data_IF_565099973357
#
_entry.id   IF_565099973357
#
_cell.length_a   1.000
_cell.length_b   1.000
_cell.length_c   1.000
_cell.angle_alpha   90.00
_cell.angle_beta   90.00
_cell.angle_gamma   90.00
#
_symmetry.space_group_name_H-M   'P 1'
#
loop_
_entity.id
_entity.type
_entity.pdbx_description
1 polymer ?
#
# COMPACT_ATOMS: atom_id res chain seq x y z
N UNK A 1 -2.09 13.60 -7.20
CA UNK A 1 -3.37 14.77 -7.50
C UNK A 1 -4.31 13.82 -6.72
N UNK A 2 -5.35 14.30 -5.71
CA UNK A 2 -6.43 13.94 -5.18
C UNK A 2 -7.48 14.57 -5.64
N UNK A 3 -8.62 14.54 -6.47
CA UNK A 3 -9.59 14.80 -7.03
C UNK A 3 -10.71 14.44 -5.41
N UNK A 4 -11.07 15.68 -5.35
CA UNK A 4 -12.26 15.84 -4.44
C UNK A 4 -13.18 16.55 -4.45
N UNK A 5 -14.55 16.01 -4.62
CA UNK A 5 -15.85 16.06 -4.95
C UNK A 5 -16.56 17.00 -4.12
N UNK A 6 -17.16 17.85 -3.93
CA UNK A 6 -18.04 18.47 -3.16
C UNK A 6 -18.89 17.56 -1.76
N UNK A 7 -19.42 16.71 -2.58
CA UNK A 7 -20.00 15.54 -2.57
C UNK A 7 -19.57 14.02 -1.88
N UNK A 8 -18.34 13.69 -2.02
CA UNK A 8 -17.61 12.52 -1.38
C UNK A 8 -16.55 13.24 -0.71
N UNK A 9 -16.54 14.09 0.05
CA UNK A 9 -15.77 14.33 0.87
C UNK A 9 -15.61 13.30 2.07
N UNK A 10 -16.98 13.05 2.23
CA UNK A 10 -16.81 12.32 3.86
C UNK A 10 -16.79 11.31 3.69
N UNK A 11 -16.51 9.81 2.34
CA UNK A 11 -16.43 8.59 2.76
C UNK A 11 -15.13 8.62 2.88
N UNK A 12 -15.75 7.06 3.67
CA UNK A 12 -14.65 6.87 4.16
C UNK A 12 -13.19 6.27 3.27
N UNK A 13 -13.73 6.32 2.19
CA UNK A 13 -11.91 5.74 0.94
C UNK A 13 -11.39 7.10 1.28
N UNK A 14 -11.94 8.23 0.42
CA UNK A 14 -11.45 9.64 0.63
C UNK A 14 -10.43 10.06 2.07
N UNK A 15 -11.24 9.67 2.92
CA UNK A 15 -10.76 10.00 4.32
C UNK A 15 -9.30 9.45 4.70
N UNK A 16 -9.25 7.85 4.31
CA UNK A 16 -7.70 7.45 4.07
C UNK A 16 -6.81 7.74 3.17
N UNK A 17 -7.52 8.47 1.76
CA UNK A 17 -6.30 8.48 0.84
C UNK A 17 -5.74 9.49 1.34
N UNK A 18 -6.60 10.67 1.56
CA UNK A 18 -5.99 12.20 2.29
C UNK A 18 -5.05 12.21 3.12
N UNK A 19 -5.66 10.99 4.43
CA UNK A 19 -4.28 10.64 5.22
C UNK A 19 -2.88 9.99 5.05
N UNK A 20 -3.17 9.21 4.17
CA UNK A 20 -2.32 8.76 3.41
C UNK A 20 -1.45 9.24 3.26
N UNK A 21 -1.65 10.51 2.07
CA UNK A 21 -1.19 11.42 1.72
C UNK A 21 -0.40 12.60 1.92
N UNK A 22 -1.31 13.01 2.96
CA UNK A 22 -0.46 13.38 4.25
C UNK A 22 0.40 13.46 4.83
N UNK A 23 0.51 11.94 5.28
CA UNK A 23 1.65 11.13 6.08
C UNK A 23 2.98 10.91 5.57
N UNK A 24 2.14 10.17 4.01
CA UNK A 24 3.20 10.65 2.89
C UNK A 24 4.62 11.81 2.86
N UNK A 25 3.52 13.01 2.45
CA UNK A 25 3.86 14.16 2.31
C UNK A 25 5.03 14.64 3.01
N UNK A 26 4.68 14.64 4.79
CA UNK A 26 5.36 14.91 5.81
C UNK A 26 7.01 14.13 5.38
N UNK A 27 6.84 12.73 5.54
CA UNK A 27 7.88 11.74 6.00
C UNK A 27 8.96 12.66 4.54
N UNK A 28 8.39 12.57 3.14
CA UNK A 28 9.17 12.96 1.68
C UNK A 28 9.88 14.47 1.80
N UNK A 29 9.01 15.53 3.01
CA UNK A 29 9.71 16.89 3.66
C UNK A 29 10.80 16.81 4.10
N UNK A 30 10.64 15.67 5.15
CA UNK A 30 11.42 15.45 6.72
C UNK A 30 12.79 14.54 5.72
N UNK A 31 12.78 14.08 4.78
CA UNK A 31 13.72 13.23 4.16
C UNK A 31 14.57 14.57 3.33
N UNK A 32 13.73 15.10 2.48
CA UNK A 32 14.47 16.14 1.76
C UNK A 32 15.24 17.29 2.77
N UNK A 33 14.53 17.64 3.84
CA UNK A 33 15.12 18.32 4.64
C UNK A 33 16.55 18.12 5.25
N UNK A 34 16.58 16.80 5.40
CA UNK A 34 17.96 15.66 5.56
C UNK A 34 18.87 15.83 4.33
N UNK A 35 18.43 15.62 3.54
CA UNK A 35 19.37 15.69 1.90
C UNK A 35 19.46 17.06 1.59
N UNK A 36 19.01 18.38 1.99
CA UNK A 36 19.23 20.09 2.00
C UNK A 36 20.18 19.79 3.62
N UNK A 37 20.87 19.38 4.67
CA UNK A 37 21.44 19.48 5.39
C UNK A 37 22.75 18.62 5.32
N UNK A 38 22.54 17.73 4.25
CA UNK A 38 23.96 16.80 3.79
C UNK A 38 23.65 16.84 2.44
N UNK A 39 24.50 17.05 1.85
CA UNK A 39 25.31 16.80 0.09
C UNK A 39 25.41 14.85 -0.24
N UNK A 40 25.29 14.10 0.85
CA UNK A 40 25.56 12.97 0.65
C UNK A 40 24.62 11.95 1.66
N UNK A 41 24.29 10.96 1.16
CA UNK A 41 23.23 10.09 1.86
C UNK A 41 24.15 9.12 2.48
N UNK A 42 25.34 9.21 2.70
CA UNK A 42 25.93 7.93 3.55
C UNK A 42 26.58 8.60 4.72
N UNK A 43 26.15 10.11 4.93
CA UNK A 43 26.82 10.67 6.08
C UNK A 43 25.33 10.62 7.51
N UNK A 44 24.50 9.95 7.12
CA UNK A 44 23.20 9.68 7.96
C UNK A 44 23.78 9.24 9.61
N UNK A 45 24.79 8.42 9.42
CA UNK A 45 25.52 7.83 10.58
C UNK A 45 26.40 9.15 11.85
N UNK A 46 26.76 10.15 11.18
CA UNK A 46 27.42 10.88 11.66
C UNK A 46 27.05 12.10 12.77
N UNK A 47 25.64 11.84 12.65
CA UNK A 47 25.50 12.88 13.40
C UNK A 47 23.82 12.39 14.36
N UNK A 48 23.38 12.72 15.46
CA UNK A 48 22.33 11.61 16.16
C UNK A 48 21.03 12.60 15.85
N UNK A 49 21.37 13.76 15.31
CA UNK A 49 20.35 14.47 14.89
C UNK A 49 19.68 14.08 13.32
N UNK A 50 20.50 13.62 13.10
CA UNK A 50 20.31 13.49 11.38
C UNK A 50 20.00 11.64 11.17
N UNK A 51 20.22 10.70 12.03
CA UNK A 51 19.65 9.87 12.76
C UNK A 51 18.63 9.38 12.91
N UNK A 52 18.17 10.48 14.35
CA UNK A 52 16.68 10.83 14.26
C UNK A 52 15.28 11.98 13.19
N UNK A 53 15.96 12.49 12.40
CA UNK A 53 15.42 12.72 11.36
C UNK A 53 15.04 11.89 10.28
N UNK A 54 15.89 10.94 10.01
CA UNK A 54 15.62 9.70 8.97
C UNK A 54 15.06 8.51 9.84
N UNK A 55 14.63 8.86 10.57
CA UNK A 55 14.10 7.90 12.12
C UNK A 55 12.76 8.49 11.71
N UNK A 56 12.45 9.52 11.76
CA UNK A 56 11.17 10.51 11.57
C UNK A 56 10.36 10.40 10.56
N UNK A 57 11.05 10.43 8.95
CA UNK A 57 10.78 10.64 7.97
C UNK A 57 9.85 8.56 7.77
N UNK A 58 11.01 8.23 8.21
CA UNK A 58 10.40 6.44 8.49
C UNK A 58 9.38 5.75 8.87
N UNK A 59 9.05 6.55 10.15
CA UNK A 59 7.61 6.27 11.40
C UNK A 59 6.41 7.07 10.00
N UNK A 60 6.79 8.12 9.26
CA UNK A 60 5.75 9.01 8.75
C UNK A 60 4.94 7.80 7.59
N UNK A 61 6.37 7.51 6.48
CA UNK A 61 6.45 6.95 5.68
C UNK A 61 5.46 5.96 5.62
N UNK A 62 5.91 4.79 6.93
CA UNK A 62 5.52 3.46 7.14
C UNK A 62 3.79 3.37 7.60
N UNK A 63 3.93 4.75 8.76
CA UNK A 63 2.09 4.76 8.65
C UNK A 63 1.35 5.38 7.79
N UNK A 64 2.15 5.92 6.49
CA UNK A 64 0.69 6.61 5.51
C UNK A 64 1.32 5.20 4.68
N UNK A 65 2.01 4.23 4.61
CA UNK A 65 1.69 3.07 3.93
C UNK A 65 0.64 2.33 4.54
N UNK A 66 0.54 2.03 6.14
CA UNK A 66 -0.02 1.10 7.02
C UNK A 66 -1.31 1.64 6.75
N UNK A 67 -1.66 3.15 6.77
CA UNK A 67 -2.99 2.96 6.81
C UNK A 67 -3.73 3.38 4.87
N UNK A 68 -2.97 3.70 3.83
CA UNK A 68 -2.80 3.23 2.59
C UNK A 68 -3.37 1.50 2.15
N UNK A 69 -2.03 0.79 2.76
CA UNK A 69 -3.27 -0.79 2.79
C UNK A 69 -4.43 -1.14 3.61
N UNK A 70 -4.78 -0.48 4.60
CA UNK A 70 -6.16 -0.32 5.15
C UNK A 70 -7.10 -0.36 3.83
N UNK A 71 -7.37 0.74 2.89
CA UNK A 71 -7.78 1.66 2.01
C UNK A 71 -8.49 -0.07 1.19
N UNK A 72 -7.46 -0.86 0.78
CA UNK A 72 -7.40 -2.21 -0.12
C UNK A 72 -8.98 -3.08 0.87
N UNK A 73 -8.78 -3.17 1.88
CA UNK A 73 -9.60 -4.24 3.10
C UNK A 73 -10.86 -3.37 3.33
N UNK A 74 -10.60 -1.89 3.41
CA UNK A 74 -12.00 -1.80 3.73
C UNK A 74 -13.17 -1.45 2.73
N UNK A 75 -12.35 -1.40 1.51
CA UNK A 75 -13.23 -1.12 0.13
C UNK A 75 -13.45 -2.85 -0.14
N UNK A 76 -12.83 -3.61 0.09
CA UNK A 76 -13.43 -5.47 -0.29
C UNK A 76 -14.78 -5.65 1.06
N UNK A 77 -14.32 -5.14 2.23
CA UNK A 77 -15.28 -5.90 3.04
C UNK A 77 -16.78 -5.62 3.18
N UNK A 78 -16.94 -4.79 2.07
CA UNK A 78 -18.55 -4.54 2.13
C UNK A 78 -19.50 -5.69 1.26
N UNK A 79 -18.37 -5.98 -0.19
CA UNK A 79 -18.92 -6.53 -1.10
C UNK A 79 -18.79 -8.39 -1.12
N UNK A 80 -18.32 -8.42 0.37
CA UNK A 80 -18.87 -10.12 0.27
C UNK A 80 -19.67 -10.65 0.88
N UNK A 81 -20.62 -11.45 -0.03
CA UNK A 81 -21.43 -11.58 0.27
C UNK A 81 -21.90 -13.24 0.34
N UNK A 82 -20.39 -14.17 0.04
CA UNK A 82 -20.76 -15.50 -0.17
C UNK A 82 -20.87 -16.42 1.60
N UNK A 83 -21.32 -17.56 1.47
CA UNK A 83 -21.31 -18.43 2.67
C UNK A 83 -20.17 -18.51 3.33
N UNK A 84 -18.85 -17.91 2.78
CA UNK A 84 -17.47 -18.34 3.08
C UNK A 84 -17.22 -17.00 3.23
N UNK A 85 -17.66 -16.51 3.41
CA UNK A 85 -17.82 -14.70 3.82
C UNK A 85 -16.75 -14.58 5.42
N UNK A 86 -16.64 -15.46 6.21
CA UNK A 86 -16.10 -15.27 7.32
C UNK A 86 -14.25 -15.71 7.42
N UNK A 87 -14.49 -16.51 6.44
CA UNK A 87 -13.14 -17.27 6.42
C UNK A 87 -12.01 -16.43 5.36
N UNK A 88 -12.80 -15.66 4.19
CA UNK A 88 -11.73 -14.93 3.28
C UNK A 88 -11.39 -13.85 3.91
N UNK A 89 -12.64 -13.42 4.71
CA UNK A 89 -12.23 -11.97 5.01
C UNK A 89 -11.50 -12.14 6.35
N UNK A 90 -11.86 -13.04 7.41
CA UNK A 90 -10.54 -13.19 8.40
C UNK A 90 -9.19 -13.25 7.37
N UNK A 91 -9.44 -14.05 6.98
CA UNK A 91 -7.82 -14.34 5.77
C UNK A 91 -7.29 -12.78 5.91
N UNK A 92 -7.91 -11.93 5.08
CA UNK A 92 -7.67 -10.82 4.94
C UNK A 92 -6.96 -9.73 5.66
N UNK A 93 -8.27 -10.33 6.97
CA UNK A 93 -7.42 -9.35 7.93
C UNK A 93 -6.54 -9.57 8.98
N UNK A 94 -6.01 -11.05 8.62
CA UNK A 94 -4.77 -11.97 9.51
C UNK A 94 -3.67 -11.30 8.59
N UNK A 95 -4.22 -11.06 7.33
CA UNK A 95 -2.57 -10.57 6.40
C UNK A 95 -2.21 -9.52 6.55
N UNK A 96 -3.44 -8.37 6.29
CA UNK A 96 -3.31 -7.23 6.90
C UNK A 96 -2.49 -6.64 8.19
N UNK A 97 -2.97 -7.13 9.37
CA UNK A 97 -2.47 -7.15 10.43
C UNK A 97 -0.59 -7.96 10.63
N UNK A 98 -0.30 -8.66 10.29
CA UNK A 98 0.59 -9.15 9.52
C UNK A 98 1.80 -8.69 9.04
N UNK A 99 1.09 -7.73 7.89
CA UNK A 99 1.72 -7.03 7.30
C UNK A 99 2.07 -5.77 8.02
N UNK A 100 1.16 -5.00 8.89
CA UNK A 100 1.17 -3.91 9.71
C UNK A 100 2.39 -4.69 10.70
N UNK A 101 2.40 -5.44 11.45
CA UNK A 101 3.74 -5.71 12.14
C UNK A 101 5.04 -5.71 12.13
N UNK A 102 4.97 -6.12 10.52
CA UNK A 102 6.20 -6.05 9.56
C UNK A 102 6.53 -4.56 9.61
N UNK A 103 5.61 -3.77 9.32
CA UNK A 103 6.66 -2.30 9.38
C UNK A 103 6.37 -1.45 10.39
N UNK A 104 5.31 -1.71 11.67
CA UNK A 104 6.12 -1.89 13.04
C UNK A 104 7.16 -2.11 13.49
N UNK A 105 7.84 -3.43 13.20
CA UNK A 105 8.77 -4.19 13.63
C UNK A 105 10.25 -3.36 12.89
N UNK A 106 9.69 -2.88 11.66
CA UNK A 106 11.20 -2.09 10.98
C UNK A 106 11.70 -0.56 11.80
N UNK A 107 10.56 -0.05 12.26
CA UNK A 107 10.29 0.82 12.99
C UNK A 107 11.10 1.12 14.58
N UNK A 108 10.60 -0.37 14.74
CA UNK A 108 11.05 -0.78 16.25
C UNK A 108 12.45 -0.98 16.10
N UNK A 109 12.93 -1.61 15.20
CA UNK A 109 14.46 -2.00 14.76
C UNK A 109 15.84 -0.60 14.58
N UNK A 110 14.59 0.16 13.35
CA UNK A 110 15.57 1.34 13.62
C UNK A 110 15.94 1.96 14.49
N UNK A 111 15.00 2.35 15.27
CA UNK A 111 14.45 3.31 17.07
C UNK A 111 15.60 2.06 18.04
N UNK A 112 15.59 1.64 17.84
CA UNK A 112 16.85 0.41 19.05
C UNK A 112 17.97 0.23 18.44
N UNK A 113 18.47 0.30 17.24
CA UNK A 113 19.79 -0.20 16.30
C UNK A 113 20.60 0.95 16.50
N UNK A 114 21.54 0.09 17.35
CA UNK A 114 22.42 0.85 18.96
C UNK A 114 23.69 1.83 17.53
N UNK A 115 23.64 3.19 16.94
CA UNK A 115 23.79 4.04 15.75
C UNK A 115 25.19 4.73 16.59
N UNK A 116 25.50 4.37 17.38
CA UNK A 116 26.44 4.46 18.36
C UNK A 116 27.78 3.68 17.65
N UNK A 117 27.41 2.33 17.66
CA UNK A 117 27.94 1.16 17.56
C UNK A 117 28.50 1.85 15.81
N UNK A 118 27.74 1.90 15.14
CA UNK A 118 28.35 2.73 13.65
C UNK A 118 29.33 3.23 13.33
N UNK A 119 28.96 4.43 14.23
CA UNK A 119 30.23 5.29 14.34
C UNK A 119 31.30 4.76 14.78
N UNK A 120 31.58 3.89 16.02
CA UNK A 120 33.07 3.43 16.52
C UNK A 120 33.48 2.16 15.86
N UNK A 121 32.79 1.59 14.88
CA UNK A 121 33.32 0.02 14.56
C UNK A 121 32.96 0.10 12.93
N UNK A 122 32.28 1.40 12.50
CA UNK A 122 32.53 1.61 11.11
C UNK A 122 31.66 0.91 10.02
N UNK A 123 32.50 0.14 9.19
CA UNK A 123 31.86 -0.26 7.52
C UNK A 123 31.12 -1.64 7.83
N UNK A 124 31.79 -2.43 8.68
CA UNK A 124 31.25 -3.52 9.38
C UNK A 124 29.49 -3.84 9.95
N UNK A 125 29.75 -3.03 10.92
CA UNK A 125 28.18 -2.87 11.37
C UNK A 125 27.21 -1.89 10.83
N UNK A 126 27.80 -1.10 9.64
CA UNK A 126 26.87 -0.36 8.68
C UNK A 126 26.39 -1.66 7.98
N UNK A 127 26.98 -2.29 7.49
CA UNK A 127 26.79 -3.43 6.32
C UNK A 127 25.92 -4.33 7.05
N UNK A 128 26.22 -5.00 8.53
CA UNK A 128 24.95 -5.92 9.56
C UNK A 128 23.85 -4.89 9.34
N UNK A 129 23.57 -3.76 10.15
CA UNK A 129 22.53 -2.98 9.68
C UNK A 129 21.84 -3.19 8.46
N UNK A 130 22.46 -2.51 7.57
CA UNK A 130 21.58 -2.93 6.20
C UNK A 130 21.41 -4.32 5.49
N UNK A 131 21.53 -5.38 6.66
CA UNK A 131 21.75 -6.66 5.88
C UNK A 131 20.61 -7.16 7.03
N UNK A 132 20.00 -6.52 7.87
CA UNK A 132 18.84 -6.92 8.46
C UNK A 132 17.63 -5.97 8.24
N UNK A 133 18.12 -4.65 7.50
CA UNK A 133 16.88 -3.95 7.51
C UNK A 133 16.27 -4.73 5.70
N UNK A 134 17.32 -4.79 5.23
CA UNK A 134 16.94 -5.90 4.09
C UNK A 134 15.83 -6.65 4.08
N UNK A 135 16.42 -7.91 5.21
CA UNK A 135 15.82 -8.81 5.58
C UNK A 135 14.60 -8.69 5.86
N UNK A 136 13.98 -7.82 6.89
CA UNK A 136 13.10 -6.93 7.23
C UNK A 136 11.71 -6.73 6.08
N UNK A 137 12.84 -5.76 5.49
CA UNK A 137 11.95 -5.34 3.97
C UNK A 137 11.34 -6.42 3.20
N UNK A 138 11.85 -7.30 2.80
CA UNK A 138 12.03 -8.49 1.97
C UNK A 138 10.84 -9.07 2.64
N UNK A 139 10.95 -9.71 4.04
CA UNK A 139 9.33 -10.10 5.05
C UNK A 139 8.33 -9.38 4.54
N UNK A 140 8.64 -7.53 4.77
CA UNK A 140 7.06 -7.04 4.62
C UNK A 140 6.76 -7.22 3.11
N UNK A 141 7.50 -6.62 1.64
CA UNK A 141 6.97 -7.34 0.29
C UNK A 141 6.76 -8.65 -0.07
N UNK A 142 6.92 -9.76 1.14
CA UNK A 142 6.46 -11.27 1.23
C UNK A 142 5.23 -11.36 1.29
N UNK A 143 4.99 -10.44 2.15
CA UNK A 143 3.55 -10.06 3.57
C UNK A 143 2.57 -9.27 2.14
N UNK A 144 3.27 -8.50 1.55
CA UNK A 144 2.50 -7.64 0.99
C UNK A 144 2.07 -8.04 -0.24
N UNK A 145 2.42 -9.14 -0.92
CA UNK A 145 2.04 -9.78 -2.12
C UNK A 145 1.21 -10.83 -1.80
N UNK A 146 1.40 -11.63 -0.58
CA UNK A 146 0.62 -12.30 0.25
C UNK A 146 -0.90 -11.89 0.30
N UNK A 147 -0.64 -10.57 0.65
CA UNK A 147 -2.11 -9.38 0.97
C UNK A 147 -2.77 -9.49 -0.18
N UNK A 148 -2.28 -9.08 -1.07
CA UNK A 148 -2.55 -8.91 -2.40
C UNK A 148 -3.34 -9.86 -3.29
N UNK A 149 -2.77 -10.72 -3.01
CA UNK A 149 -3.27 -12.52 -3.64
C UNK A 149 -4.60 -12.15 -3.15
N UNK A 150 -4.47 -12.68 -1.56
CA UNK A 150 -5.61 -12.75 -0.71
C UNK A 150 -7.28 -11.79 -1.16
N UNK A 151 -6.38 -10.56 -1.32
CA UNK A 151 -7.55 -9.61 -1.63
C UNK A 151 -8.10 -9.85 -3.20
N UNK A 152 -7.51 -10.13 -4.21
CA UNK A 152 -7.53 -10.81 -5.29
C UNK A 152 -8.27 -11.84 -5.25
N UNK A 153 -8.18 -12.95 -4.63
CA UNK A 153 -8.78 -14.06 -5.09
C UNK A 153 -10.26 -14.00 -4.30
N UNK A 154 -10.48 -12.93 -3.16
CA UNK A 154 -11.28 -12.12 -2.10
C UNK A 154 -12.63 -11.96 -3.22
N UNK A 155 -12.08 -10.72 -3.98
CA UNK A 155 -12.90 -10.09 -4.77
C UNK A 155 -13.19 -10.94 -6.06
N UNK A 156 -12.32 -12.20 -6.60
CA UNK A 156 -12.48 -12.98 -7.56
C UNK A 156 -13.78 -13.45 -7.49
N UNK A 157 -14.21 -14.10 -6.48
CA UNK A 157 -15.11 -14.99 -6.24
C UNK A 157 -16.14 -14.27 -6.00
N UNK A 158 -16.31 -13.27 -5.21
CA UNK A 158 -17.52 -12.66 -4.47
C UNK A 158 -17.94 -11.60 -6.21
N UNK A 159 -17.12 -11.17 -6.43
CA UNK A 159 -17.59 -10.09 -7.56
C UNK A 159 -17.41 -10.42 -9.14
N UNK A 160 -16.79 -11.46 -9.70
CA UNK A 160 -16.29 -11.57 -10.43
C UNK A 160 -17.19 -13.08 -11.42
N UNK A 161 -17.91 -14.17 -10.60
CA UNK A 161 -18.12 -15.36 -11.02
C UNK A 161 -19.71 -15.36 -10.25
N UNK A 162 -20.31 -13.89 -10.05
CA UNK A 162 -21.25 -13.91 -10.18
C UNK A 162 -22.28 -12.92 -11.55
N UNK A 163 -21.89 -13.81 -12.62
CA UNK A 163 -22.51 -13.25 -13.66
C UNK A 163 -24.20 -13.51 -13.64
N UNK A 164 -24.28 -14.45 -12.32
CA UNK A 164 -25.86 -14.34 -12.00
C UNK A 164 -27.10 -13.43 -11.83
N UNK A 165 -26.10 -11.91 -11.75
CA UNK A 165 -26.66 -10.46 -11.59
C UNK A 165 -26.64 -10.06 -12.83
N UNK A 166 -26.38 -10.59 -13.59
CA UNK A 166 -26.06 -9.77 -15.07
C UNK A 166 -27.37 -9.57 -15.44
N UNK A 167 -28.57 -9.95 -15.39
CA UNK A 167 -30.01 -10.08 -15.92
C UNK A 167 -30.69 -8.85 -14.94
N UNK A 168 -30.45 -8.58 -13.72
CA UNK A 168 -31.40 -6.94 -13.25
C UNK A 168 -30.18 -5.94 -14.23
N UNK A 169 -30.96 -5.05 -14.31
CA UNK A 169 -30.41 -4.05 -15.19
C UNK A 169 -29.76 -3.14 -14.07
N UNK A 170 -28.41 -3.39 -14.00
CA UNK A 170 -27.48 -2.34 -13.20
C UNK A 170 -26.88 -1.85 -14.87
N UNK A 171 -27.02 -0.65 -13.89
CA UNK A 171 -26.44 0.65 -14.90
C UNK A 171 -25.23 0.65 -16.02
N UNK A 172 -24.86 0.67 -16.88
CA UNK A 172 -23.75 0.68 -18.08
C UNK A 172 -22.25 0.72 -17.13
N UNK A 173 -22.81 2.26 -16.40
CA UNK A 173 -21.21 2.34 -15.61
C UNK A 173 -20.80 2.03 -14.82
N UNK A 174 -21.72 1.20 -13.46
CA UNK A 174 -21.68 0.20 -12.50
C UNK A 174 -20.72 -0.91 -13.17
N UNK A 175 -21.24 -1.55 -14.35
CA UNK A 175 -20.58 -2.81 -15.48
C UNK A 175 -19.25 -2.44 -15.79
N UNK A 176 -18.82 -1.03 -16.05
CA UNK A 176 -17.39 -0.32 -16.36
C UNK A 176 -16.59 -0.27 -15.15
N UNK A 177 -17.29 0.24 -14.05
CA UNK A 177 -16.27 0.20 -12.90
C UNK A 177 -16.23 -1.21 -12.66
N UNK A 178 -16.79 -2.35 -12.63
CA UNK A 178 -16.56 -3.20 -11.71
C UNK A 178 -15.63 -4.19 -13.26
N UNK A 179 -15.60 -3.72 -14.47
CA UNK A 179 -14.48 -4.35 -15.21
C UNK A 179 -12.97 -3.71 -14.78
N UNK A 180 -13.54 -2.27 -14.77
CA UNK A 180 -12.09 -1.54 -14.72
C UNK A 180 -11.22 -1.87 -13.23
N UNK A 181 -11.85 -2.07 -12.05
CA UNK A 181 -11.32 -2.47 -10.97
C UNK A 181 -10.86 -3.87 -10.97
N UNK A 182 -11.45 -4.81 -11.83
CA UNK A 182 -11.14 -6.26 -12.27
C UNK A 182 -9.98 -6.02 -12.70
N UNK A 183 -9.21 -5.34 -13.64
CA UNK A 183 -8.72 -4.93 -14.66
C UNK A 183 -7.09 -4.66 -13.66
N UNK A 184 -7.63 -3.62 -12.82
CA UNK A 184 -6.41 -3.01 -11.83
C UNK A 184 -6.27 -4.25 -10.68
N UNK A 185 -6.77 -4.76 -10.14
CA UNK A 185 -6.34 -5.80 -9.23
C UNK A 185 -5.27 -6.49 -9.83
N UNK A 186 -5.84 -7.27 -10.70
CA UNK A 186 -5.23 -8.03 -11.84
C UNK A 186 -3.66 -7.66 -12.01
N UNK A 187 -3.40 -6.13 -12.56
CA UNK A 187 -2.32 -5.39 -13.09
C UNK A 187 -1.60 -5.43 -11.54
N UNK A 188 -2.16 -4.82 -10.09
CA UNK A 188 -1.14 -5.08 -8.90
C UNK A 188 -0.59 -6.13 -8.89
N UNK A 189 -1.32 -7.34 -8.86
CA UNK A 189 -0.67 -8.83 -8.02
C UNK A 189 0.21 -9.06 -9.00
N UNK A 190 0.14 -8.67 -10.44
CA UNK A 190 0.94 -8.95 -11.78
C UNK A 190 2.57 -8.29 -11.22
N UNK A 191 2.23 -6.76 -10.86
CA UNK A 191 3.22 -5.75 -10.69
C UNK A 191 4.08 -6.20 -9.78
N UNK A 192 3.53 -6.41 -8.58
CA UNK A 192 3.82 -6.79 -7.31
C UNK A 192 4.63 -8.07 -7.27
N UNK A 193 4.48 -8.56 -8.02
CA UNK A 193 5.23 -10.64 -7.83
C UNK A 193 5.97 -10.37 -8.66
N UNK A 194 6.00 -9.08 -9.74
CA UNK A 194 7.61 -9.07 -10.82
C UNK A 194 8.36 -8.15 -9.84
N UNK A 195 7.62 -7.31 -9.36
CA UNK A 195 8.80 -6.20 -8.34
C UNK A 195 9.42 -6.64 -7.20
N UNK A 196 9.04 -8.22 -6.45
CA UNK A 196 8.94 -8.67 -5.55
C UNK A 196 10.67 -9.28 -6.11
N UNK A 197 9.85 -10.10 -7.40
CA UNK A 197 11.09 -10.98 -7.77
C UNK A 197 12.25 -10.51 -8.25
N UNK A 198 12.37 -8.73 -8.03
CA UNK A 198 13.55 -8.05 -8.25
C UNK A 198 14.14 -7.84 -7.41
N UNK A 199 13.40 -7.41 -6.43
CA UNK A 199 13.83 -7.06 -4.82
C UNK A 199 14.69 -8.12 -4.25
N UNK A 200 14.06 -9.43 -4.37
CA UNK A 200 14.59 -11.02 -4.63
C UNK A 200 16.05 -11.06 -5.12
N UNK A 201 16.13 -10.69 -6.06
CA UNK A 201 17.19 -11.11 -7.08
C UNK A 201 18.18 -10.07 -6.68
N UNK A 202 17.84 -8.70 -6.77
CA UNK A 202 18.96 -7.45 -6.30
C UNK A 202 19.23 -8.10 -4.94
N UNK A 203 18.44 -8.65 -3.33
CA UNK A 203 19.02 -8.83 -2.81
C UNK A 203 20.45 -10.46 -2.60
N UNK A 204 20.18 -10.94 -3.28
CA UNK A 204 20.92 -12.28 -3.63
C UNK A 204 22.47 -11.79 -4.53
N UNK A 205 22.10 -10.96 -5.48
CA UNK A 205 23.33 -9.84 -5.91
C UNK A 205 24.09 -9.20 -4.54
N UNK A 206 23.51 -8.54 -3.98
CA UNK A 206 23.70 -7.74 -2.87
C UNK A 206 24.96 -8.73 -2.01
N UNK A 207 24.39 -9.86 -1.26
CA UNK A 207 25.05 -10.23 -0.50
C UNK A 207 26.37 -11.10 -1.26
N UNK A 208 26.25 -10.96 -2.84
CA UNK A 208 27.00 -11.95 -3.51
C UNK A 208 28.68 -10.92 -3.75
N UNK A 209 27.78 -9.66 -3.82
CA UNK A 209 28.81 -8.41 -4.60
C UNK A 209 28.68 -6.72 -4.11
N UNK A 210 28.38 -6.56 -2.62
CA UNK A 210 28.15 -5.70 -1.89
C UNK A 210 27.90 -4.43 -2.80
N UNK A 211 26.57 -4.73 -3.88
CA UNK A 211 26.20 -3.76 -5.06
C UNK A 211 25.77 -2.38 -3.73
N UNK A 212 25.73 -1.34 -4.12
CA UNK A 212 24.98 -0.23 -3.47
C UNK A 212 23.28 -0.13 -3.64
N UNK A 213 23.20 -0.30 -2.21
CA UNK A 213 21.88 -0.15 -1.73
C UNK A 213 20.58 0.73 -2.82
N UNK A 214 21.32 1.93 -3.57
CA UNK A 214 20.56 2.39 -4.12
C UNK A 214 19.60 1.72 -5.38
N UNK A 215 19.73 0.59 -5.77
CA UNK A 215 19.28 -0.18 -6.59
C UNK A 215 17.84 -0.98 -5.88
N UNK A 216 18.10 -1.42 -5.10
CA UNK A 216 16.81 -2.27 -3.84
C UNK A 216 16.15 -1.30 -3.61
N UNK A 217 16.44 -0.01 -3.15
CA UNK A 217 15.63 1.12 -2.95
C UNK A 217 14.62 1.68 -3.95
N UNK A 218 15.50 1.26 -4.90
CA UNK A 218 14.57 2.21 -5.92
C UNK A 218 13.02 1.08 -6.25
N UNK A 219 13.85 -0.02 -6.79
CA UNK A 219 12.51 -1.07 -7.00
C UNK A 219 11.66 -1.51 -6.21
N UNK A 220 12.17 -1.28 -4.67
CA UNK A 220 10.97 -1.42 -3.76
C UNK A 220 10.03 -0.17 -3.23
N UNK A 221 10.78 1.11 -4.05
CA UNK A 221 9.98 2.71 -3.78
C UNK A 221 8.90 1.97 -5.27
N UNK A 222 8.78 1.15 -5.67
CA UNK A 222 8.30 1.19 -7.39
C UNK A 222 7.19 -0.37 -6.95
N UNK A 223 7.78 -1.06 -6.12
CA UNK A 223 7.06 -2.15 -5.60
C UNK A 223 5.80 -1.27 -4.54
N UNK A 224 6.07 -0.77 -3.74
CA UNK A 224 4.98 -0.02 -2.98
C UNK A 224 4.34 1.05 -3.37
N UNK A 225 4.72 2.28 -4.35
CA UNK A 225 4.07 3.17 -4.80
C UNK A 225 3.39 2.58 -5.68
N UNK A 226 3.55 1.70 -6.62
CA UNK A 226 2.38 1.15 -7.44
C UNK A 226 1.21 1.03 -6.98
N UNK A 227 0.39 0.65 -6.03
CA UNK A 227 -0.96 -0.18 -5.42
C UNK A 227 -1.27 1.29 -5.10
N UNK A 228 -0.20 2.31 -3.84
CA UNK A 228 -1.34 3.77 -4.04
C UNK A 228 -1.49 4.31 -5.30
N UNK A 229 -0.47 4.85 -6.20
CA UNK A 229 -1.08 4.79 -7.55
C UNK A 229 -2.35 4.40 -8.18
N UNK A 230 -2.64 3.28 -7.92
CA UNK A 230 -4.07 2.38 -8.16
C UNK A 230 -5.55 2.87 -7.46
N UNK A 231 -4.96 3.30 -5.98
CA UNK A 231 -6.10 3.92 -5.29
C UNK A 231 -6.20 5.11 -5.48
N UNK A 232 -5.67 5.76 -6.13
CA UNK A 232 -5.99 7.18 -6.95
C UNK A 232 -6.59 7.37 -8.13
N UNK A 233 -6.58 6.40 -9.25
CA UNK A 233 -7.21 5.73 -10.27
C UNK A 233 -8.63 5.29 -9.99
N UNK A 234 -8.36 4.84 -8.47
CA UNK A 234 -9.68 4.08 -8.29
C UNK A 234 -10.94 5.38 -7.71
N UNK A 235 -10.30 6.26 -7.72
CA UNK A 235 -11.25 7.34 -7.17
C UNK A 235 -11.60 8.41 -8.42
N UNK A 236 -10.73 8.79 -9.29
CA UNK A 236 -11.29 9.40 -10.60
C UNK A 236 -12.56 8.38 -11.11
N UNK A 237 -12.15 6.89 -11.50
CA UNK A 237 -13.30 6.30 -11.61
C UNK A 237 -14.73 6.48 -11.27
N UNK A 238 -14.45 5.96 -9.61
CA UNK A 238 -15.71 6.41 -8.78
C UNK A 238 -16.30 7.80 -9.00
N UNK A 239 -15.73 8.72 -9.12
CA UNK A 239 -15.95 9.90 -9.48
C UNK A 239 -16.76 10.76 -10.88
N UNK A 240 -16.36 9.46 -11.84
CA UNK A 240 -16.83 9.70 -13.02
C UNK A 240 -18.40 8.86 -12.81
N UNK A 241 -18.40 7.77 -12.29
CA UNK A 241 -19.92 7.06 -11.88
C UNK A 241 -20.82 8.05 -11.33
N UNK A 242 -20.55 8.68 -10.04
CA UNK A 242 -20.97 9.54 -8.98
C UNK A 242 -21.58 10.63 -10.16
N UNK A 243 -21.21 11.26 -11.20
CA UNK A 243 -21.58 12.26 -11.90
C UNK A 243 -23.04 11.56 -13.05
N UNK A 244 -23.21 10.65 -12.80
CA UNK A 244 -24.01 9.89 -13.95
C UNK A 244 -25.39 9.98 -12.65
N UNK A 245 -26.79 11.04 -13.47
CA UNK A 245 -27.49 11.76 -12.39
C UNK A 245 -28.44 10.34 -12.04
N UNK A 246 -28.14 10.62 -10.14
CA UNK A 246 -28.88 9.45 -9.82
C UNK A 246 -30.39 9.55 -9.78
N UNK A 247 -31.21 10.43 -10.27
CA UNK A 247 -32.58 10.50 -10.56
C UNK A 247 -33.26 9.24 -11.24
N UNK A 248 -32.60 7.95 -11.88
CA UNK A 248 -32.75 6.80 -12.43
C UNK A 248 -32.88 5.63 -11.49
N UNK A 249 -31.93 5.61 -10.37
CA UNK A 249 -31.73 4.65 -9.40
C UNK A 249 -32.53 4.82 -8.54
N UNK A 250 -32.98 6.13 -7.79
CA UNK A 250 -33.35 6.19 -6.52
C UNK A 250 -35.26 5.69 -6.99
N UNK A 251 -35.84 5.46 -8.12
CA UNK A 251 -37.04 5.53 -8.61
C UNK A 251 -36.91 3.49 -8.56
N UNK A 252 -35.73 3.22 -8.50
CA UNK A 252 -35.77 1.52 -8.52
C UNK A 252 -35.47 1.00 -6.81
N UNK A 253 -34.77 1.70 -6.41
CA UNK A 253 -34.49 1.38 -4.98
C UNK A 253 -35.90 0.83 -3.96
N UNK A 254 -36.94 2.45 -3.93
CA UNK A 254 -37.80 2.12 -3.59
C UNK A 254 -38.96 1.56 -3.86
N UNK A 255 -38.76 0.60 -4.87
CA UNK A 255 -40.14 -0.09 -5.67
C UNK A 255 -39.70 -1.66 -4.84
N UNK A 256 -38.35 -1.95 -4.60
CA UNK A 256 -38.07 -3.39 -3.68
C UNK A 256 -37.56 -3.20 -1.98
N UNK A 257 -38.52 -2.51 -1.58
CA UNK A 257 -38.30 -2.10 -0.10
C UNK A 257 -39.55 -2.34 0.57
N UNK A 258 -40.62 -2.93 -0.20
CA UNK A 258 -42.20 -3.53 0.18
C UNK A 258 -42.62 -4.73 -0.38
N UNK A 259 -41.60 -5.75 -0.25
CA UNK A 259 -42.11 -6.70 -1.20
C UNK A 259 -40.95 -8.32 -0.31
#
# INVERSE_FOLDING_TARGET
MIVVHKNNIHTTSIKILVIHYVLRAIGDSIDKIRNLILNDDDRIFTSLGLWNLKFTALVFWYCGEIVGDFYLLSRTSPFILSPFKNIRLVLSYITYILLCIGKISICIFHFFYPYQKILRHGSEYYNKYWDAYWNFQLAISFFSLVYDIIIYFTMKVDFFDKDLYSEIEENKAWKKYRKMSRIRIKYVAIISAFTFILVVTSKLKYTKNHFPTNFLEYYRSMFVTMPYVMMYIDQILISETDMIPINESIVHMNIYSYH
#
